data_IF_260861293917
#
_entry.id   IF_260861293917
#
_cell.length_a   1.000
_cell.length_b   1.000
_cell.length_c   1.000
_cell.angle_alpha   90.00
_cell.angle_beta   90.00
_cell.angle_gamma   90.00
#
_symmetry.space_group_name_H-M   'P 1'
#
loop_
_entity.id
_entity.type
_entity.pdbx_description
1 polymer ?
#
# COMPACT_ATOMS: atom_id res chain seq x y z
N UNK A 1 -38.42 -1.90 -12.21
CA UNK A 1 -38.65 -2.10 -10.55
C UNK A 1 -38.15 -1.22 -9.78
N UNK A 2 -39.58 -0.48 -8.67
CA UNK A 2 -38.80 0.11 -8.01
C UNK A 2 -37.74 0.40 -6.98
N UNK A 3 -37.06 1.11 -7.28
CA UNK A 3 -36.02 0.94 -6.31
C UNK A 3 -36.20 1.34 -4.63
N UNK A 4 -36.07 0.05 -3.90
CA UNK A 4 -36.49 0.48 -2.18
C UNK A 4 -35.51 0.79 -1.86
N UNK A 5 -35.43 2.41 -1.41
CA UNK A 5 -34.74 2.88 -0.55
C UNK A 5 -33.89 1.81 0.70
N UNK A 6 -32.57 1.68 0.43
CA UNK A 6 -32.07 1.40 1.24
C UNK A 6 -32.34 1.93 2.79
N UNK A 7 -32.85 1.67 4.09
CA UNK A 7 -33.51 2.50 5.02
C UNK A 7 -32.23 2.50 5.67
N UNK A 8 -30.78 2.47 5.46
CA UNK A 8 -30.02 2.10 6.14
C UNK A 8 -28.93 3.36 7.16
N UNK A 9 -29.02 3.96 7.77
CA UNK A 9 -28.03 4.48 8.57
C UNK A 9 -26.77 3.93 9.96
N UNK A 10 -25.88 5.14 9.97
CA UNK A 10 -25.07 4.85 11.31
C UNK A 10 -24.05 5.85 11.48
N UNK A 11 -24.17 6.21 12.19
CA UNK A 11 -23.29 7.71 12.65
C UNK A 11 -22.64 7.41 13.87
N UNK A 12 -21.58 7.48 14.56
CA UNK A 12 -20.90 7.38 15.30
C UNK A 12 -19.88 8.97 15.96
N UNK A 13 -20.23 9.30 17.09
CA UNK A 13 -19.23 10.02 17.84
C UNK A 13 -18.84 10.45 18.81
N UNK A 14 -17.09 10.96 18.70
CA UNK A 14 -16.78 10.51 20.43
C UNK A 14 -15.94 11.99 20.20
N UNK A 15 -16.49 12.93 21.29
CA UNK A 15 -15.34 14.45 21.77
C UNK A 15 -15.41 14.62 22.75
N UNK A 16 -14.95 15.85 23.05
CA UNK A 16 -14.61 16.16 23.97
C UNK A 16 -14.29 17.71 24.02
N UNK A 17 -14.84 18.97 24.35
CA UNK A 17 -14.51 20.15 24.25
C UNK A 17 -13.92 20.68 25.48
N UNK A 18 -12.81 21.08 25.65
CA UNK A 18 -11.79 21.65 26.73
C UNK A 18 -11.58 23.14 26.49
N UNK A 19 -10.43 23.28 27.51
CA UNK A 19 -10.31 25.04 27.26
C UNK A 19 -8.73 24.95 26.08
N UNK A 20 -8.64 24.03 25.56
CA UNK A 20 -7.66 23.86 24.14
C UNK A 20 -8.04 23.53 22.82
N UNK A 21 -9.36 23.48 22.97
CA UNK A 21 -10.17 23.31 22.09
C UNK A 21 -11.67 21.84 21.82
N UNK A 22 -11.95 21.89 20.63
CA UNK A 22 -12.54 20.40 20.42
C UNK A 22 -12.13 19.73 19.73
N UNK A 23 -11.85 18.45 20.43
CA UNK A 23 -11.01 17.32 19.48
C UNK A 23 -12.43 16.24 19.51
N UNK A 24 -12.33 15.70 18.26
CA UNK A 24 -14.12 15.02 17.65
C UNK A 24 -13.32 14.02 16.81
N UNK A 25 -13.78 12.51 16.54
CA UNK A 25 -13.62 11.78 15.95
C UNK A 25 -15.32 11.43 15.15
N UNK A 26 -15.49 11.51 14.11
CA UNK A 26 -16.86 11.32 13.34
C UNK A 26 -16.73 10.24 12.28
N UNK A 27 -17.87 9.62 12.39
CA UNK A 27 -18.15 9.08 11.24
C UNK A 27 -19.67 8.16 10.84
N UNK A 28 -19.99 8.78 9.14
CA UNK A 28 -21.19 8.90 9.47
C UNK A 28 -21.98 7.76 8.04
N UNK A 29 -22.27 7.02 8.13
CA UNK A 29 -23.19 6.10 6.75
C UNK A 29 -24.57 6.68 6.59
N UNK A 30 -24.99 7.39 4.90
CA UNK A 30 -26.03 7.42 4.90
C UNK A 30 -26.51 6.83 3.37
N UNK A 31 -27.30 6.61 3.10
CA UNK A 31 -27.48 6.44 1.47
C UNK A 31 -26.37 6.16 0.34
N UNK A 32 -25.26 4.90 0.95
CA UNK A 32 -24.38 4.49 0.15
C UNK A 32 -23.10 5.87 0.04
N UNK A 33 -23.11 6.77 0.68
CA UNK A 33 -21.96 7.50 1.30
C UNK A 33 -21.54 7.69 2.74
N UNK A 34 -19.94 7.28 2.75
CA UNK A 34 -19.61 7.13 4.14
C UNK A 34 -18.57 8.55 4.49
N UNK A 35 -18.82 8.88 5.55
CA UNK A 35 -18.11 10.48 5.68
C UNK A 35 -17.24 10.26 6.78
N UNK A 36 -16.17 10.85 6.71
CA UNK A 36 -15.08 10.51 8.29
C UNK A 36 -14.73 11.82 8.57
N UNK A 37 -14.50 12.39 9.68
CA UNK A 37 -13.97 13.61 10.24
C UNK A 37 -13.61 13.29 11.56
N UNK A 38 -11.95 13.74 11.77
CA UNK A 38 -11.05 13.63 12.93
C UNK A 38 -10.44 15.23 12.92
N UNK A 39 -10.72 15.63 14.05
CA UNK A 39 -9.89 16.82 14.96
C UNK A 39 -9.09 16.19 15.60
N UNK A 40 -7.92 15.67 16.23
CA UNK A 40 -6.77 15.65 17.02
C UNK A 40 -6.36 16.89 17.93
N UNK A 41 -6.19 17.99 17.22
CA UNK A 41 -5.80 19.24 17.70
C UNK A 41 -4.18 19.27 17.81
N UNK A 42 -3.23 18.12 17.30
CA UNK A 42 -2.22 17.35 17.95
C UNK A 42 -1.17 18.08 16.42
N UNK A 43 -0.04 18.51 17.32
CA UNK A 43 0.65 19.75 16.61
C UNK A 43 0.20 20.49 15.59
N UNK A 44 -0.84 21.19 15.56
CA UNK A 44 -1.03 22.04 14.71
C UNK A 44 -1.42 21.42 12.97
N UNK A 45 -2.35 20.29 13.44
CA UNK A 45 -2.59 19.16 12.06
C UNK A 45 -4.10 19.44 11.70
N UNK A 46 -4.35 19.87 10.86
CA UNK A 46 -5.60 20.34 10.23
C UNK A 46 -6.51 18.99 9.93
N UNK A 47 -7.65 19.98 10.56
CA UNK A 47 -8.94 18.92 10.11
C UNK A 47 -9.08 18.03 9.14
N UNK A 48 -9.06 16.40 9.13
CA UNK A 48 -8.98 15.80 8.49
C UNK A 48 -10.34 15.23 8.64
N UNK A 49 -10.94 15.88 6.93
CA UNK A 49 -12.54 15.57 5.96
C UNK A 49 -12.25 14.49 4.84
N UNK A 50 -12.65 13.04 4.84
CA UNK A 50 -13.20 12.42 3.34
C UNK A 50 -14.28 12.06 3.66
N UNK A 51 -14.76 11.71 2.40
CA UNK A 51 -16.08 11.25 1.76
C UNK A 51 -15.97 10.06 0.79
N UNK A 52 -16.73 9.50 0.80
CA UNK A 52 -16.30 8.56 -0.42
C UNK A 52 -17.78 7.59 -0.44
N UNK A 53 -17.79 7.19 -1.76
CA UNK A 53 -18.96 6.25 -2.02
C UNK A 53 -18.63 4.75 -1.77
N UNK A 54 -19.84 3.90 -1.16
CA UNK A 54 -18.86 2.35 -0.61
C UNK A 54 -19.88 1.84 -1.48
N UNK A 55 -19.29 1.12 -2.24
CA UNK A 55 -20.09 -0.34 -2.89
C UNK A 55 -21.04 -1.33 -1.63
N UNK A 56 -21.66 -2.26 -2.56
CA UNK A 56 -22.82 -2.75 -1.56
C UNK A 56 -22.13 -3.94 -0.97
N UNK A 57 -21.37 -4.79 -1.40
CA UNK A 57 -20.64 -5.39 -0.12
C UNK A 57 -19.88 -4.84 1.21
N UNK A 58 -19.46 -3.59 0.91
CA UNK A 58 -19.46 -2.98 2.52
C UNK A 58 -20.29 -2.40 2.98
N UNK A 59 -21.79 -2.24 1.89
CA UNK A 59 -22.91 -1.94 3.11
C UNK A 59 -23.40 -3.06 3.98
N UNK A 60 -23.42 -4.21 2.95
CA UNK A 60 -23.63 -5.62 3.75
C UNK A 60 -22.56 -6.07 5.12
N UNK A 61 -21.21 -5.44 4.58
CA UNK A 61 -20.49 -5.73 5.83
C UNK A 61 -20.64 -4.77 7.52
N UNK A 62 -21.57 -3.76 6.87
CA UNK A 62 -21.68 -2.75 7.76
C UNK A 62 -23.32 -3.48 8.87
N UNK A 63 -23.72 -3.98 7.96
CA UNK A 63 -25.01 -4.36 8.07
C UNK A 63 -24.55 -5.71 9.13
N UNK A 64 -23.66 -6.30 8.78
CA UNK A 64 -23.20 -7.68 9.22
C UNK A 64 -22.65 -7.67 10.79
N UNK A 65 -21.78 -6.37 10.90
CA UNK A 65 -21.46 -6.09 12.07
C UNK A 65 -22.30 -5.31 13.13
N UNK A 66 -22.79 -5.24 12.64
CA UNK A 66 -24.45 -4.17 13.29
C UNK A 66 -25.15 -5.14 14.41
N UNK A 67 -25.43 -5.92 13.61
CA UNK A 67 -26.64 -7.67 13.55
C UNK A 67 -25.56 -8.42 14.74
N UNK A 68 -24.25 -8.63 14.00
CA UNK A 68 -23.26 -9.53 15.30
C UNK A 68 -23.29 -9.16 16.40
N UNK A 69 -23.28 -7.79 16.43
CA UNK A 69 -23.04 -7.47 17.67
C UNK A 69 -24.93 -7.15 18.97
N UNK A 70 -25.27 -7.71 17.99
CA UNK A 70 -26.63 -7.73 19.05
C UNK A 70 -27.09 -6.47 19.39
N UNK A 71 -26.72 -5.20 19.09
CA UNK A 71 -26.41 -3.92 19.88
C UNK A 71 -27.86 -3.24 20.24
N UNK A 72 -29.19 -3.85 18.74
CA UNK A 72 -30.41 -3.58 19.44
C UNK A 72 -31.35 -4.15 20.10
N UNK A 73 -30.79 -5.08 20.46
CA UNK A 73 -31.19 -6.14 22.17
C UNK A 73 -30.68 -4.61 23.31
N UNK A 74 -30.02 -4.16 23.45
CA UNK A 74 -29.37 -2.90 24.70
C UNK A 74 -30.34 -1.90 24.55
N UNK A 75 -30.02 -1.24 26.11
CA UNK A 75 -30.64 -0.41 26.58
C UNK A 75 -29.15 0.35 27.22
N UNK A 76 -29.44 1.98 27.16
CA UNK A 76 -28.28 3.19 27.70
C UNK A 76 -28.89 3.30 29.08
N UNK A 77 -30.37 3.46 29.82
CA UNK A 77 -30.49 3.99 30.84
C UNK A 77 -29.61 3.98 32.18
N UNK A 78 -28.97 2.98 32.52
CA UNK A 78 -27.77 2.70 32.92
C UNK A 78 -26.76 2.81 32.59
N UNK A 79 -26.31 3.33 31.66
CA UNK A 79 -24.87 3.82 30.85
C UNK A 79 -24.38 4.91 31.68
N UNK A 80 -22.95 4.88 31.65
CA UNK A 80 -22.49 6.49 31.79
C UNK A 80 -22.97 7.60 31.36
N UNK A 81 -23.22 8.79 32.14
CA UNK A 81 -23.61 9.68 31.44
C UNK A 81 -22.80 10.80 31.38
N UNK A 82 -22.66 11.36 30.13
CA UNK A 82 -21.48 12.93 29.17
C UNK A 82 -21.32 13.36 30.65
N UNK A 83 -19.76 13.36 30.51
CA UNK A 83 -18.88 13.95 31.47
C UNK A 83 -18.10 15.06 30.91
N UNK A 84 -17.21 15.59 31.77
CA UNK A 84 -16.04 16.49 31.22
C UNK A 84 -14.96 15.91 30.50
N UNK A 85 -14.99 14.94 30.33
CA UNK A 85 -13.78 14.04 29.69
C UNK A 85 -14.07 13.75 28.56
N UNK A 86 -15.81 13.95 27.81
CA UNK A 86 -16.17 13.32 26.82
C UNK A 86 -17.66 13.15 26.29
N UNK A 87 -18.02 12.63 25.45
CA UNK A 87 -19.03 11.95 25.16
C UNK A 87 -18.83 10.73 23.80
N UNK A 88 -19.65 10.19 23.80
CA UNK A 88 -19.90 8.83 22.69
C UNK A 88 -20.88 9.19 22.42
N UNK A 89 -21.89 8.98 21.24
CA UNK A 89 -22.75 9.01 20.62
C UNK A 89 -22.70 8.11 19.13
N UNK A 90 -23.70 6.88 19.55
CA UNK A 90 -24.08 5.84 17.80
C UNK A 90 -25.61 6.10 18.38
N UNK A 91 -25.81 6.35 16.87
CA UNK A 91 -27.14 5.91 15.95
C UNK A 91 -26.91 4.91 14.74
N UNK A 92 -27.99 4.45 14.59
CA UNK A 92 -28.02 3.00 13.71
C UNK A 92 -29.61 2.70 13.60
N UNK A 93 -30.02 3.28 12.04
CA UNK A 93 -31.50 2.85 11.82
C UNK A 93 -31.07 1.59 10.60
N UNK A 94 -31.85 0.62 10.98
CA UNK A 94 -31.86 -0.73 9.92
C UNK A 94 -33.43 -0.83 9.85
N UNK A 95 -33.45 -0.83 8.81
CA UNK A 95 -34.93 -0.74 8.53
C UNK A 95 -36.08 -0.08 9.25
N UNK A 96 -36.93 -0.88 10.07
CA UNK A 96 -37.74 -0.19 10.97
C UNK A 96 -37.27 0.00 12.25
N UNK A 97 -35.97 -0.50 13.05
CA UNK A 97 -35.21 -0.44 14.24
C UNK A 97 -34.53 0.98 14.11
N UNK A 98 -34.88 1.90 14.88
CA UNK A 98 -33.88 2.48 15.25
C UNK A 98 -33.31 2.93 16.24
N UNK A 99 -32.73 3.22 16.98
CA UNK A 99 -31.71 2.93 18.10
C UNK A 99 -30.48 4.14 18.31
N UNK A 100 -31.01 4.84 19.43
CA UNK A 100 -29.97 5.77 19.40
C UNK A 100 -29.19 5.80 20.75
N UNK A 101 -27.69 5.63 21.30
CA UNK A 101 -27.49 5.49 22.52
C UNK A 101 -26.22 7.23 22.95
N UNK A 102 -25.85 7.41 23.95
CA UNK A 102 -25.63 8.16 24.80
C UNK A 102 -24.65 7.58 26.21
N UNK A 103 -23.56 7.82 25.78
CA UNK A 103 -22.55 7.81 26.98
C UNK A 103 -21.57 8.57 27.53
N UNK A 104 -20.49 8.59 27.88
CA UNK A 104 -19.62 8.93 28.60
C UNK A 104 -18.41 8.29 27.73
N UNK A 105 -17.09 9.30 27.64
CA UNK A 105 -16.13 8.98 26.49
C UNK A 105 -15.36 7.71 27.57
N UNK A 106 -15.15 6.43 26.97
CA UNK A 106 -15.07 4.82 27.57
C UNK A 106 -13.54 4.78 26.89
N UNK A 107 -12.86 5.06 27.73
CA UNK A 107 -11.20 4.61 27.71
C UNK A 107 -10.40 3.29 27.48
N UNK A 108 -11.17 2.22 28.67
CA UNK A 108 -10.82 0.88 28.70
C UNK A 108 -11.87 -0.14 28.97
N UNK A 109 -11.18 -1.21 28.83
CA UNK A 109 -12.32 -2.29 29.34
C UNK A 109 -12.64 -2.45 30.77
N UNK A 110 -11.95 -1.54 31.65
CA UNK A 110 -11.89 -1.44 33.53
C UNK A 110 -13.17 -0.59 33.53
N UNK A 111 -13.08 0.59 32.56
CA UNK A 111 -14.19 1.51 32.65
C UNK A 111 -15.81 0.39 32.79
N UNK A 112 -15.70 -0.27 31.88
CA UNK A 112 -16.67 -1.01 31.56
C UNK A 112 -17.19 -2.10 32.61
N UNK A 113 -16.37 -2.55 33.17
CA UNK A 113 -16.49 -3.63 34.45
C UNK A 113 -17.25 -2.50 35.66
N UNK A 114 -16.50 -1.38 35.88
CA UNK A 114 -17.38 -0.61 36.64
C UNK A 114 -18.44 0.05 36.79
N UNK A 115 -18.83 -0.12 35.60
CA UNK A 115 -20.65 0.47 35.32
C UNK A 115 -21.39 -0.37 35.80
N UNK A 116 -22.86 0.45 35.78
CA UNK A 116 -23.89 -0.75 36.33
C UNK A 116 -24.46 -1.63 35.26
N UNK A 117 -23.99 -1.38 34.05
CA UNK A 117 -24.62 -2.55 32.82
C UNK A 117 -23.03 -2.57 32.56
N UNK A 118 -22.44 -3.78 32.80
CA UNK A 118 -21.51 -4.36 31.84
C UNK A 118 -21.48 -4.98 30.98
N UNK A 119 -22.74 -5.27 30.90
CA UNK A 119 -22.75 -6.69 29.74
C UNK A 119 -23.20 -5.64 28.28
N UNK A 120 -24.40 -4.87 28.12
CA UNK A 120 -24.78 -3.91 27.20
C UNK A 120 -23.61 -3.24 27.00
N UNK A 121 -22.87 -2.27 28.13
CA UNK A 121 -21.92 -1.38 28.04
C UNK A 121 -20.89 -2.09 27.26
N UNK A 122 -19.99 -3.74 27.41
CA UNK A 122 -19.31 -4.35 26.33
C UNK A 122 -19.41 -4.75 25.23
N UNK A 123 -20.90 -4.95 24.80
CA UNK A 123 -21.16 -5.01 23.78
C UNK A 123 -21.41 -3.51 22.93
N UNK A 124 -21.64 -2.38 23.05
CA UNK A 124 -21.27 -1.52 22.82
C UNK A 124 -19.72 -0.63 22.51
N UNK A 125 -18.62 -1.32 23.57
CA UNK A 125 -17.42 -0.89 23.68
C UNK A 125 -16.95 -1.71 22.53
N UNK A 126 -17.02 -3.30 22.09
CA UNK A 126 -16.66 -4.09 20.95
C UNK A 126 -16.66 -3.29 19.92
N UNK A 127 -18.59 -3.42 19.33
CA UNK A 127 -19.22 -2.74 18.13
C UNK A 127 -18.40 -1.61 17.88
N UNK A 128 -17.74 -0.64 19.30
CA UNK A 128 -17.39 0.96 18.86
C UNK A 128 -16.27 0.76 18.19
N UNK A 129 -15.25 -0.43 19.07
CA UNK A 129 -13.76 -0.85 18.68
C UNK A 129 -14.09 -1.19 16.93
N UNK A 130 -14.52 -2.03 16.73
CA UNK A 130 -14.88 -2.51 15.22
C UNK A 130 -15.10 -1.75 14.05
N UNK A 131 -16.39 -1.13 14.34
CA UNK A 131 -16.75 0.29 13.54
C UNK A 131 -15.67 1.26 13.48
N UNK A 132 -15.03 2.01 14.36
CA UNK A 132 -13.73 2.55 14.53
C UNK A 132 -12.61 2.09 13.55
N UNK A 133 -12.20 0.83 14.10
CA UNK A 133 -11.04 0.31 13.12
C UNK A 133 -11.95 0.30 11.70
N UNK A 134 -12.72 -0.15 10.94
CA UNK A 134 -13.00 -0.37 9.82
C UNK A 134 -13.60 1.69 9.15
N UNK A 135 -13.74 2.12 9.91
CA UNK A 135 -13.50 3.30 9.34
C UNK A 135 -12.44 3.92 9.27
N UNK A 136 -11.31 3.55 10.24
CA UNK A 136 -9.75 4.89 10.48
C UNK A 136 -9.57 3.50 9.46
N UNK A 137 -9.17 2.16 8.85
CA UNK A 137 -9.29 1.57 7.61
C UNK A 137 -9.40 1.59 6.68
N UNK A 138 -11.10 2.61 6.43
CA UNK A 138 -11.53 3.20 4.98
C UNK A 138 -10.93 4.31 5.17
N UNK A 139 -10.67 5.43 5.91
CA UNK A 139 -9.84 6.79 6.07
C UNK A 139 -8.59 6.79 5.58
N UNK A 140 -7.89 5.71 5.66
CA UNK A 140 -6.44 5.72 5.74
C UNK A 140 -5.78 4.66 4.54
N UNK A 141 -7.49 3.75 4.33
CA UNK A 141 -6.80 3.16 3.06
C UNK A 141 -6.99 4.33 1.76
N UNK A 142 -6.01 3.99 1.32
CA UNK A 142 -5.99 5.09 -0.28
C UNK A 142 -6.65 4.17 -0.93
N UNK A 143 -6.65 3.16 -0.91
CA UNK A 143 -7.39 2.12 -1.65
C UNK A 143 -8.30 0.76 -1.50
N UNK A 144 -9.46 0.96 -0.76
CA UNK A 144 -10.28 -0.15 -0.73
C UNK A 144 -11.60 0.39 -1.14
N UNK A 145 -12.05 -0.03 -2.24
CA UNK A 145 -13.81 0.24 -2.90
C UNK A 145 -14.09 1.34 -3.79
N UNK A 146 -12.90 1.24 -5.09
CA UNK A 146 -13.37 1.26 -6.37
C UNK A 146 -13.23 0.13 -7.08
N UNK A 147 -14.15 -0.75 -6.92
CA UNK A 147 -14.13 -2.43 -7.58
C UNK A 147 -15.39 -2.67 -8.05
N UNK A 148 -15.97 -2.68 -8.81
CA UNK A 148 -16.99 -2.95 -9.18
C UNK A 148 -18.12 -2.41 -10.75
N UNK A 149 -17.45 -0.91 -11.07
CA UNK A 149 -17.98 -0.78 -12.23
C UNK A 149 -17.11 0.01 -13.28
N UNK A 150 -15.67 0.10 -12.79
CA UNK A 150 -14.69 0.43 -13.64
C UNK A 150 -14.34 -0.86 -15.05
N UNK A 151 -15.67 -1.26 -15.63
CA UNK A 151 -15.03 -1.68 -16.94
C UNK A 151 -14.57 -1.01 -18.16
N UNK A 152 -15.36 0.54 -17.71
CA UNK A 152 -15.27 1.56 -18.81
C UNK A 152 -14.60 2.79 -18.94
N UNK A 153 -13.25 2.96 -17.84
CA UNK A 153 -12.92 4.14 -17.52
C UNK A 153 -11.53 3.49 -18.74
N UNK A 154 -11.06 4.24 -19.97
CA UNK A 154 -10.17 3.82 -20.65
C UNK A 154 -9.33 5.27 -19.84
N UNK A 155 -8.74 5.06 -18.89
CA UNK A 155 -7.10 5.64 -18.70
C UNK A 155 -6.62 5.42 -19.87
N UNK A 156 -5.79 5.84 -20.18
CA UNK A 156 -4.05 5.52 -20.93
C UNK A 156 -3.62 4.78 -20.60
N UNK A 157 -3.95 3.55 -20.43
CA UNK A 157 -2.59 2.33 -19.34
C UNK A 157 -0.91 2.49 -19.89
N UNK A 158 -0.68 3.39 -19.41
CA UNK A 158 0.87 3.21 -19.78
C UNK A 158 1.24 1.81 -19.96
N UNK A 159 1.95 1.69 -21.10
CA UNK A 159 1.98 0.29 -21.18
C UNK A 159 3.74 0.27 -20.95
N UNK A 160 4.47 -1.12 -20.46
CA UNK A 160 5.68 -0.76 -19.89
C UNK A 160 6.54 -1.98 -20.57
N UNK A 161 7.52 -1.91 -21.24
CA UNK A 161 8.56 -3.41 -22.17
C UNK A 161 9.43 -3.56 -21.19
N UNK A 162 9.50 -4.63 -20.71
CA UNK A 162 10.43 -4.75 -20.10
C UNK A 162 11.77 -5.46 -20.85
N UNK A 163 13.07 -4.85 -21.28
CA UNK A 163 14.06 -5.84 -21.58
C UNK A 163 14.48 -7.06 -20.73
N UNK A 164 15.34 -7.82 -21.79
CA UNK A 164 16.11 -8.91 -21.31
C UNK A 164 17.22 -8.65 -19.99
N UNK A 165 18.00 -7.53 -20.64
CA UNK A 165 19.11 -6.89 -19.66
C UNK A 165 18.39 -6.36 -18.35
N UNK A 166 17.54 -6.01 -17.96
CA UNK A 166 16.52 -5.06 -17.15
C UNK A 166 16.46 -6.34 -16.37
N UNK A 167 15.36 -7.03 -16.70
CA UNK A 167 14.87 -8.37 -16.14
C UNK A 167 15.80 -9.35 -15.58
N UNK A 168 16.97 -9.65 -16.32
CA UNK A 168 18.07 -10.35 -15.71
C UNK A 168 18.74 -10.06 -14.72
N UNK A 169 19.16 -8.59 -15.07
CA UNK A 169 19.80 -8.02 -13.59
C UNK A 169 18.92 -8.03 -12.02
N UNK A 170 17.44 -8.27 -12.55
CA UNK A 170 16.65 -7.81 -11.31
C UNK A 170 16.89 -9.85 -10.02
N UNK A 171 16.55 -10.87 -11.68
CA UNK A 171 16.47 -12.02 -11.16
C UNK A 171 17.86 -12.66 -10.69
N UNK A 172 18.69 -12.01 -11.17
CA UNK A 172 19.99 -12.28 -10.60
C UNK A 172 20.72 -11.82 -9.47
N UNK A 173 20.44 -10.14 -9.07
CA UNK A 173 20.82 -9.99 -7.89
C UNK A 173 19.98 -10.42 -6.31
N UNK A 174 18.81 -10.69 -6.62
CA UNK A 174 17.83 -11.26 -5.98
C UNK A 174 18.21 -12.65 -5.71
N UNK A 175 18.47 -13.38 -6.28
CA UNK A 175 19.27 -14.86 -6.28
C UNK A 175 20.69 -14.84 -5.88
N UNK A 176 21.09 -13.55 -6.07
CA UNK A 176 22.84 -13.18 -5.20
C UNK A 176 22.32 -13.42 -3.52
N UNK A 177 21.47 -13.01 -3.71
CA UNK A 177 21.25 -12.70 -1.84
C UNK A 177 20.42 -12.78 -1.63
N UNK A 178 19.66 -14.26 -1.65
CA UNK A 178 18.11 -15.21 -1.07
C UNK A 178 17.78 -15.11 0.46
N UNK A 179 19.11 -14.53 1.01
CA UNK A 179 18.81 -14.45 2.27
C UNK A 179 18.58 -13.21 3.01
N UNK A 180 18.78 -12.28 2.05
CA UNK A 180 18.44 -10.90 2.36
C UNK A 180 17.64 -9.91 1.52
N UNK A 181 16.99 -8.82 2.26
CA UNK A 181 16.31 -7.76 1.11
C UNK A 181 16.94 -6.86 0.08
N UNK A 182 16.53 -7.10 -0.99
CA UNK A 182 17.41 -6.36 -1.66
C UNK A 182 16.48 -5.37 -2.79
N UNK A 183 17.55 -4.16 -3.20
CA UNK A 183 16.46 -3.17 -3.97
C UNK A 183 17.48 -2.48 -5.02
N UNK A 184 16.54 -1.46 -5.96
CA UNK A 184 17.42 -0.96 -7.26
C UNK A 184 16.54 -0.30 -7.58
N UNK A 185 16.58 0.37 -8.90
CA UNK A 185 16.37 1.30 -9.79
C UNK A 185 16.16 0.75 -11.19
N UNK A 186 15.09 1.50 -11.71
CA UNK A 186 15.14 1.04 -13.24
C UNK A 186 15.46 1.65 -14.47
N UNK A 187 15.87 2.08 -15.45
CA UNK A 187 16.10 2.64 -16.43
C UNK A 187 15.88 2.88 -17.85
N UNK A 188 15.42 3.76 -18.32
CA UNK A 188 14.84 3.43 -19.51
C UNK A 188 14.64 5.06 -20.66
N UNK A 189 14.00 5.32 -21.27
CA UNK A 189 13.41 6.63 -22.04
C UNK A 189 12.03 6.82 -21.32
N UNK A 190 11.75 7.87 -20.95
CA UNK A 190 10.50 8.15 -20.63
C UNK A 190 9.87 8.70 -21.78
N UNK A 191 10.32 8.11 -22.95
CA UNK A 191 9.39 8.66 -24.04
C UNK A 191 9.02 7.42 -25.11
N UNK A 192 7.80 7.21 -25.44
CA UNK A 192 7.45 5.96 -26.39
C UNK A 192 6.36 5.62 -25.86
N UNK A 193 5.51 4.24 -26.46
CA UNK A 193 4.40 3.92 -26.34
C UNK A 193 4.43 2.22 -26.90
N UNK A 194 4.94 1.28 -26.25
CA UNK A 194 5.27 1.05 -25.02
C UNK A 194 6.86 1.87 -24.77
N UNK A 195 6.45 2.39 -22.78
CA UNK A 195 7.86 3.06 -22.66
C UNK A 195 8.80 1.46 -22.20
N UNK A 196 10.05 1.76 -22.69
CA UNK A 196 10.66 0.53 -22.51
C UNK A 196 11.74 0.82 -21.59
N UNK A 197 12.08 -0.16 -21.04
CA UNK A 197 13.06 -0.27 -19.46
C UNK A 197 14.05 -0.58 -20.34
N UNK A 198 15.29 -0.29 -20.30
CA UNK A 198 16.59 -0.76 -20.64
C UNK A 198 17.52 -1.26 -19.77
N UNK A 199 17.43 -1.01 -18.58
CA UNK A 199 18.83 -1.64 -17.92
C UNK A 199 17.70 -1.25 -16.58
N UNK A 200 18.79 -1.36 -15.61
CA UNK A 200 18.73 -1.72 -14.47
C UNK A 200 19.89 -1.72 -13.26
N UNK A 201 19.75 -0.90 -12.34
CA UNK A 201 20.65 -0.59 -11.20
C UNK A 201 20.50 -1.29 -10.23
N UNK A 202 21.59 -2.36 -9.47
CA UNK A 202 21.07 -2.94 -8.45
C UNK A 202 22.03 -1.77 -7.45
N UNK A 203 21.14 -1.45 -6.70
CA UNK A 203 21.46 -1.01 -5.67
C UNK A 203 21.95 -1.10 -3.89
N UNK A 204 21.48 -2.05 -2.89
CA UNK A 204 21.70 -2.05 -1.85
C UNK A 204 21.37 -3.91 -1.46
N UNK A 205 21.61 -4.60 -0.53
CA UNK A 205 21.84 -5.56 -0.31
C UNK A 205 21.62 -5.56 1.23
N UNK A 206 22.28 -5.21 1.94
CA UNK A 206 22.32 -4.66 3.15
C UNK A 206 21.78 -3.59 3.44
N UNK A 207 20.84 -3.69 4.84
CA UNK A 207 20.58 -2.52 5.50
C UNK A 207 19.30 -1.46 4.46
N UNK A 208 18.84 -2.07 3.67
CA UNK A 208 17.57 -1.48 2.79
C UNK A 208 16.46 -0.44 3.11
N UNK A 209 16.51 0.04 4.39
CA UNK A 209 16.08 1.13 5.02
C UNK A 209 16.84 2.23 5.21
N UNK A 210 16.02 3.19 4.33
CA UNK A 210 16.60 4.67 4.80
C UNK A 210 18.07 4.98 5.26
N UNK A 211 19.27 4.93 4.45
CA UNK A 211 20.46 4.98 4.89
C UNK A 211 20.68 6.12 4.45
N UNK A 212 22.17 6.41 4.65
CA UNK A 212 22.37 7.44 4.01
C UNK A 212 23.41 7.22 2.60
N UNK A 213 23.91 5.67 2.50
CA UNK A 213 24.16 5.12 1.17
C UNK A 213 22.99 4.65 0.36
N UNK A 214 21.96 4.53 0.44
CA UNK A 214 21.34 4.52 -0.40
C UNK A 214 20.82 6.15 -0.79
N UNK A 215 20.87 7.00 -0.59
CA UNK A 215 20.60 8.56 -0.97
C UNK A 215 21.54 8.64 -1.72
N UNK A 216 22.99 8.83 -1.83
CA UNK A 216 24.16 8.40 -2.40
C UNK A 216 24.30 7.41 -3.46
N UNK A 217 23.76 6.38 -3.42
CA UNK A 217 23.03 5.36 -3.95
C UNK A 217 22.38 5.87 -5.61
N UNK A 218 21.39 6.32 -4.95
CA UNK A 218 20.34 6.58 -5.73
C UNK A 218 20.81 8.37 -6.70
N UNK A 219 21.71 9.08 -5.81
CA UNK A 219 21.62 10.28 -6.99
C UNK A 219 22.90 9.94 -7.92
N UNK A 220 23.63 8.45 -7.68
CA UNK A 220 25.04 8.08 -8.35
C UNK A 220 24.04 7.77 -9.70
N UNK A 221 23.07 6.96 -9.41
CA UNK A 221 22.61 6.13 -10.44
C UNK A 221 21.75 7.29 -11.49
N UNK A 222 21.11 8.51 -10.68
CA UNK A 222 20.52 9.39 -11.57
C UNK A 222 21.65 10.45 -12.27
N UNK A 223 22.48 10.40 -12.24
CA UNK A 223 24.19 11.29 -12.67
C UNK A 223 24.04 10.35 -13.58
N UNK A 224 24.50 8.92 -13.39
CA UNK A 224 24.22 8.01 -14.18
C UNK A 224 23.67 7.57 -15.79
N UNK A 225 22.40 7.99 -15.23
CA UNK A 225 21.19 8.01 -16.00
C UNK A 225 21.02 8.98 -17.14
N UNK A 226 21.28 10.30 -16.52
CA UNK A 226 21.17 11.33 -17.24
C UNK A 226 23.04 11.52 -17.89
N UNK A 227 23.66 10.42 -17.42
CA UNK A 227 24.63 10.93 -18.95
C UNK A 227 25.15 9.95 -19.76
N UNK A 228 23.80 9.40 -19.40
CA UNK A 228 23.32 8.15 -20.84
C UNK A 228 22.17 8.41 -21.46
N UNK A 229 22.06 9.51 -21.36
CA UNK A 229 20.56 10.14 -22.16
C UNK A 229 19.04 9.62 -21.71
N UNK A 230 19.14 8.69 -20.62
CA UNK A 230 18.32 7.74 -19.75
C UNK A 230 17.60 8.93 -18.49
N UNK A 231 16.68 7.92 -18.38
CA UNK A 231 16.01 8.84 -16.78
C UNK A 231 15.95 7.15 -15.79
N UNK A 232 15.27 7.38 -14.63
CA UNK A 232 14.83 6.63 -13.94
C UNK A 232 13.44 6.66 -13.48
N UNK A 233 12.56 5.43 -14.44
CA UNK A 233 11.39 5.02 -14.55
C UNK A 233 10.57 4.19 -13.66
N UNK A 234 11.25 3.55 -12.64
CA UNK A 234 10.86 2.70 -11.41
C UNK A 234 12.14 2.27 -10.11
N UNK A 235 11.23 1.69 -9.47
CA UNK A 235 12.15 1.01 -8.14
C UNK A 235 11.98 -0.05 -8.34
N UNK A 236 12.93 -1.19 -7.86
CA UNK A 236 12.34 -2.82 -7.34
C UNK A 236 12.82 -3.35 -5.96
N UNK A 237 12.37 -4.07 -5.59
CA UNK A 237 12.86 -4.76 -4.32
C UNK A 237 12.44 -5.96 -4.49
N UNK A 238 13.23 -6.97 -3.67
CA UNK A 238 12.46 -8.22 -3.50
C UNK A 238 12.89 -8.40 -1.95
N UNK A 239 12.22 -9.03 -1.16
CA UNK A 239 11.64 -8.88 0.34
C UNK A 239 12.60 -10.44 0.83
N UNK A 240 12.93 -10.14 2.24
CA UNK A 240 13.69 -11.35 3.00
C UNK A 240 12.61 -12.88 3.06
N UNK A 241 12.03 -12.48 3.04
CA UNK A 241 9.99 -13.38 3.30
C UNK A 241 9.78 -13.93 2.64
N UNK A 242 9.65 -14.94 2.08
CA UNK A 242 8.52 -15.69 0.98
C UNK A 242 7.44 -15.51 0.88
N UNK A 243 6.75 -15.49 1.91
CA UNK A 243 5.76 -14.85 2.23
C UNK A 243 5.11 -13.10 1.81
N UNK A 244 5.99 -12.58 1.83
CA UNK A 244 5.99 -11.01 2.01
C UNK A 244 6.07 -10.17 0.57
N UNK A 245 5.03 -10.21 -0.22
CA UNK A 245 4.85 -9.73 -1.39
C UNK A 245 4.50 -8.04 -1.20
N UNK A 246 4.77 -7.37 -0.56
CA UNK A 246 4.50 -6.05 -0.14
C UNK A 246 5.34 -5.15 -0.59
N UNK A 247 5.06 -3.63 -1.25
CA UNK A 247 5.64 -2.82 -1.53
C UNK A 247 6.31 -1.78 0.12
N UNK A 248 7.44 -2.29 0.85
CA UNK A 248 7.78 -1.18 1.75
C UNK A 248 7.42 0.17 1.82
N UNK A 249 7.25 0.80 3.07
CA UNK A 249 7.51 1.98 3.30
C UNK A 249 8.54 2.99 2.43
N UNK A 250 9.84 2.03 2.50
CA UNK A 250 10.85 3.01 1.83
C UNK A 250 10.72 2.98 0.41
N UNK A 251 10.47 1.81 -0.44
CA UNK A 251 9.81 1.75 -1.86
C UNK A 251 8.66 2.61 -2.30
N UNK A 252 7.81 2.84 -1.26
CA UNK A 252 6.62 3.38 -1.75
C UNK A 252 7.17 5.03 -1.50
N UNK A 253 8.21 5.46 -0.72
CA UNK A 253 8.83 6.96 -0.58
C UNK A 253 9.39 7.46 -1.69
N UNK A 254 10.43 6.49 -2.19
CA UNK A 254 11.72 6.42 -3.14
C UNK A 254 10.18 6.83 -4.92
N UNK A 255 9.56 6.00 -4.81
CA UNK A 255 8.96 5.96 -6.29
C UNK A 255 8.03 6.98 -6.02
N UNK A 256 7.25 7.53 -4.84
CA UNK A 256 7.07 8.66 -4.73
C UNK A 256 7.66 9.70 -5.44
N UNK A 257 9.06 10.16 -4.62
CA UNK A 257 10.06 10.52 -5.56
C UNK A 257 10.12 10.75 -6.57
N UNK A 258 10.98 9.62 -7.48
CA UNK A 258 10.74 9.00 -9.01
C UNK A 258 9.90 10.06 -9.34
N UNK A 259 8.68 10.03 -9.13
CA UNK A 259 7.23 10.54 -10.06
C UNK A 259 7.53 12.17 -9.93
N UNK A 260 8.42 12.83 -9.50
CA UNK A 260 9.31 14.41 -9.31
C UNK A 260 9.55 14.54 -11.37
N UNK A 261 10.37 13.55 -11.53
CA UNK A 261 10.94 13.09 -12.83
C UNK A 261 10.37 12.75 -14.07
N UNK A 262 9.45 11.72 -13.46
CA UNK A 262 8.51 10.95 -14.21
C UNK A 262 7.19 10.48 -13.61
N UNK A 263 6.04 11.23 -13.89
CA UNK A 263 5.22 10.42 -13.39
C UNK A 263 3.97 9.42 -13.58
N UNK A 264 4.53 8.46 -14.56
CA UNK A 264 4.29 6.65 -14.63
C UNK A 264 5.13 6.56 -13.92
N UNK A 265 5.95 6.73 -13.02
CA UNK A 265 7.05 5.83 -12.48
C UNK A 265 6.21 4.98 -11.24
N UNK A 266 7.05 3.50 -11.12
CA UNK A 266 6.63 2.49 -11.11
C UNK A 266 7.54 1.82 -9.58
N UNK A 267 6.86 0.84 -9.42
CA UNK A 267 7.51 -0.27 -8.63
C UNK A 267 7.16 -1.61 -8.93
N UNK A 268 8.71 -2.69 -8.82
CA UNK A 268 8.33 -3.96 -8.85
C UNK A 268 8.94 -4.34 -7.88
N UNK A 269 7.71 -5.52 -7.04
CA UNK A 269 8.29 -6.52 -6.10
C UNK A 269 8.09 -7.73 -6.78
N UNK A 270 9.57 -8.50 -6.21
CA UNK A 270 10.03 -9.80 -6.90
C UNK A 270 9.37 -10.56 -6.23
N UNK A 271 8.61 -11.64 -6.52
CA UNK A 271 8.11 -12.99 -5.64
C UNK A 271 9.27 -13.92 -5.70
N UNK A 272 9.91 -13.82 -4.36
CA UNK A 272 10.90 -14.91 -3.97
C UNK A 272 10.26 -16.34 -3.99
N UNK A 273 9.15 -16.58 -3.80
CA UNK A 273 8.50 -17.82 -3.80
C UNK A 273 8.50 -18.75 -5.47
N UNK A 274 8.25 -17.88 -6.49
CA UNK A 274 7.85 -17.80 -7.84
C UNK A 274 9.27 -17.69 -8.67
N UNK A 275 10.66 -17.01 -7.94
CA UNK A 275 11.61 -16.91 -8.78
C UNK A 275 12.47 -17.99 -9.52
N UNK A 276 11.88 -19.44 -9.15
CA UNK A 276 12.61 -20.84 -9.82
C UNK A 276 11.39 -21.08 -10.72
N UNK A 277 10.71 -20.70 -10.99
CA UNK A 277 9.57 -20.97 -11.44
C UNK A 277 9.82 -20.45 -13.37
N UNK A 278 9.56 -21.05 -14.29
CA UNK A 278 9.35 -20.78 -15.77
C UNK A 278 8.40 -20.18 -16.60
N UNK A 279 6.97 -20.05 -15.26
CA UNK A 279 5.82 -20.10 -16.19
C UNK A 279 5.32 -18.98 -16.23
N UNK A 280 5.75 -18.10 -15.58
CA UNK A 280 5.74 -16.55 -15.58
C UNK A 280 6.84 -15.94 -14.99
N UNK A 281 6.98 -14.28 -14.95
CA UNK A 281 7.63 -13.92 -14.58
C UNK A 281 7.42 -13.08 -13.03
N UNK A 282 8.55 -13.71 -12.04
CA UNK A 282 8.11 -13.57 -10.70
C UNK A 282 7.92 -11.80 -9.97
N UNK A 283 7.39 -10.97 -10.97
CA UNK A 283 7.20 -9.33 -10.82
C UNK A 283 5.97 -9.37 -10.54
N UNK A 284 5.66 -8.44 -9.18
CA UNK A 284 4.32 -7.59 -8.89
C UNK A 284 4.19 -6.27 -8.97
N UNK A 285 3.48 -5.72 -9.96
CA UNK A 285 3.85 -4.49 -10.39
C UNK A 285 2.81 -3.26 -9.58
N UNK A 286 3.40 -2.37 -9.09
CA UNK A 286 2.71 -1.54 -7.78
C UNK A 286 2.78 0.12 -9.13
N UNK A 287 1.58 -0.22 -9.60
CA UNK A 287 1.26 1.30 -10.41
C UNK A 287 0.57 2.41 -9.64
N UNK A 288 -0.16 3.58 -11.02
CA UNK A 288 -0.57 4.29 -10.05
C UNK A 288 -0.79 5.02 -9.07
N UNK A 289 -0.84 6.29 -9.12
CA UNK A 289 -0.07 7.92 -8.05
C UNK A 289 -0.30 7.11 -6.92
N UNK A 290 -1.07 6.19 -6.60
CA UNK A 290 -0.61 5.11 -4.91
C UNK A 290 -0.24 3.96 -4.77
N UNK A 291 0.41 3.50 -5.79
CA UNK A 291 0.76 2.81 -5.91
C UNK A 291 0.22 1.27 -5.39
N UNK A 292 -0.78 1.08 -6.38
CA UNK A 292 -1.72 0.00 -6.53
C UNK A 292 -0.71 -1.29 -6.98
N UNK A 293 -1.04 -2.67 -5.57
CA UNK A 293 -0.61 -3.74 -6.30
C UNK A 293 -1.29 -4.58 -7.71
N UNK A 294 -1.27 -4.52 -8.63
CA UNK A 294 -1.86 -5.06 -10.29
C UNK A 294 -0.92 -6.46 -10.71
N UNK A 295 -1.62 -7.20 -11.41
CA UNK A 295 -0.48 -7.99 -12.02
C UNK A 295 0.13 -7.28 -12.83
N UNK A 296 1.18 -8.58 -13.68
CA UNK A 296 2.38 -8.13 -14.66
C UNK A 296 1.75 -7.66 -15.68
N UNK A 297 0.51 -8.46 -16.02
CA UNK A 297 0.03 -8.47 -17.94
C UNK A 297 -1.58 -7.99 -17.36
N UNK A 298 -2.15 -7.08 -17.94
CA UNK A 298 -1.50 -6.58 -19.68
C UNK A 298 -0.48 -4.82 -19.32
N UNK A 299 -0.54 -4.94 -18.40
CA UNK A 299 0.20 -3.43 -17.88
C UNK A 299 1.89 -3.08 -18.33
N UNK A 300 2.82 -4.80 -17.80
CA UNK A 300 4.12 -4.98 -18.69
C UNK A 300 4.02 -6.23 -19.67
N UNK A 301 4.90 -5.95 -20.23
CA UNK A 301 5.11 -7.42 -21.20
C UNK A 301 6.54 -7.08 -21.05
N UNK A 302 7.85 -8.69 -21.16
CA UNK A 302 8.87 -8.60 -21.48
C UNK A 302 8.96 -8.68 -22.41
N UNK A 303 10.27 -7.50 -23.78
CA UNK A 303 10.58 -7.73 -24.88
C UNK A 303 10.86 -8.69 -25.48
N UNK A 304 11.21 -9.91 -24.91
CA UNK A 304 11.56 -11.12 -25.11
C UNK A 304 10.57 -12.17 -24.37
N UNK A 305 10.38 -12.97 -25.63
CA UNK A 305 9.39 -13.86 -24.84
C UNK A 305 10.37 -15.29 -24.06
N UNK A 306 11.70 -15.41 -24.12
CA UNK A 306 12.25 -16.57 -24.09
C UNK A 306 13.40 -15.65 -22.55
N UNK A 307 12.92 -14.57 -22.41
CA UNK A 307 13.61 -13.79 -21.16
C UNK A 307 13.55 -14.58 -20.02
N UNK A 308 12.51 -15.33 -19.06
CA UNK A 308 12.87 -15.92 -18.42
C UNK A 308 13.27 -16.83 -18.22
N UNK A 309 13.18 -17.95 -19.00
CA UNK A 309 14.29 -19.43 -19.38
C UNK A 309 16.02 -18.78 -19.43
N UNK A 310 16.06 -17.69 -20.25
CA UNK A 310 17.55 -17.37 -20.41
C UNK A 310 17.92 -16.71 -18.66
N UNK A 311 17.38 -16.28 -18.65
CA UNK A 311 17.73 -15.64 -17.12
C UNK A 311 17.79 -16.91 -15.65
N UNK A 312 16.76 -17.35 -15.90
CA UNK A 312 17.22 -18.98 -15.25
C UNK A 312 18.75 -19.35 -15.37
N UNK A 313 18.49 -20.29 -16.77
CA UNK A 313 19.35 -20.51 -17.15
C UNK A 313 21.26 -19.52 -16.62
N UNK A 314 21.26 -18.62 -16.70
CA UNK A 314 22.14 -17.94 -16.57
C UNK A 314 22.62 -17.75 -15.44
N UNK A 315 21.40 -17.67 -13.95
CA UNK A 315 21.72 -17.63 -12.50
C UNK A 315 21.84 -19.27 -12.35
N UNK A 316 21.59 -20.19 -12.85
CA UNK A 316 22.32 -21.57 -12.97
C UNK A 316 24.32 -21.46 -12.94
N UNK A 317 24.73 -20.86 -13.62
CA UNK A 317 25.95 -20.80 -13.68
C UNK A 317 26.85 -20.18 -12.80
N UNK A 318 27.16 -21.03 -12.14
CA UNK A 318 28.32 -20.40 -11.24
C UNK A 318 29.15 -19.20 -11.23
N UNK A 319 29.49 -18.79 -12.57
CA UNK A 319 29.98 -17.59 -12.95
C UNK A 319 29.53 -16.50 -13.00
N UNK A 320 27.86 -16.33 -12.86
CA UNK A 320 27.28 -15.61 -13.00
C UNK A 320 26.93 -14.21 -11.40
N UNK A 321 27.28 -14.98 -10.50
CA UNK A 321 27.41 -14.00 -8.90
C UNK A 321 28.78 -13.39 -8.96
N UNK A 322 29.64 -13.90 -9.73
CA UNK A 322 31.00 -13.40 -9.62
C UNK A 322 31.17 -11.90 -10.35
N UNK A 323 30.66 -11.81 -11.74
CA UNK A 323 30.23 -11.18 -12.48
C UNK A 323 29.46 -9.97 -12.46
N UNK A 324 28.42 -10.04 -11.16
CA UNK A 324 27.77 -9.18 -10.96
C UNK A 324 27.37 -8.46 -9.82
N UNK A 325 27.49 -7.00 -9.32
CA UNK A 325 28.10 -6.50 -7.94
C UNK A 325 26.89 -5.41 -8.10
N UNK A 326 26.72 -5.23 -6.67
CA UNK A 326 25.42 -3.81 -6.65
C UNK A 326 25.97 -2.82 -5.73
N UNK A 327 25.86 -1.60 -5.50
CA UNK A 327 26.17 -0.67 -5.16
C UNK A 327 27.39 -0.96 -3.32
N UNK A 328 26.44 -1.84 -2.51
CA UNK A 328 26.85 -2.45 -1.15
C UNK A 328 28.30 -3.42 -1.87
N UNK A 329 28.41 -4.04 -2.90
CA UNK A 329 29.82 -4.77 -3.20
C UNK A 329 30.89 -3.50 -3.64
N UNK A 330 30.78 -2.99 -4.17
CA UNK A 330 31.27 -1.41 -4.62
C UNK A 330 31.87 -0.48 -2.90
N UNK A 331 30.94 -0.88 -2.53
CA UNK A 331 31.31 0.25 -1.35
C UNK A 331 32.59 -0.81 -0.53
N UNK A 332 32.47 -2.45 -0.88
CA UNK A 332 33.27 -2.99 -0.23
C UNK A 332 34.77 -3.47 -1.23
N UNK A 333 34.91 -3.48 -2.49
CA UNK A 333 35.72 -3.45 -3.46
C UNK A 333 34.95 -2.49 -4.77
N UNK A 334 35.76 -1.39 -4.60
CA UNK A 334 35.62 0.06 -5.51
C UNK A 334 35.71 -0.79 -6.94
N UNK A 335 36.65 -1.85 -7.22
CA UNK A 335 37.04 -2.28 -8.36
C UNK A 335 35.56 -2.91 -9.04
N UNK A 336 34.13 -3.16 -8.67
CA UNK A 336 33.21 -3.07 -9.15
C UNK A 336 32.63 -2.41 -9.73
N UNK A 337 31.58 -2.58 -10.93
CA UNK A 337 30.97 -1.64 -11.59
C UNK A 337 30.11 -1.75 -11.47
N UNK A 338 29.02 -1.38 -10.24
CA UNK A 338 27.67 -1.41 -9.82
C UNK A 338 26.67 -0.76 -11.24
N UNK A 339 27.17 0.31 -11.89
CA UNK A 339 26.74 1.01 -12.98
C UNK A 339 26.33 0.65 -13.92
N UNK A 340 27.34 -0.04 -14.34
CA UNK A 340 27.28 -0.89 -15.77
C UNK A 340 26.73 -1.93 -15.77
N UNK A 341 27.05 -2.83 -14.13
CA UNK A 341 26.62 -4.08 -13.71
C UNK A 341 27.44 -5.00 -13.75
N UNK A 342 29.13 -4.44 -13.70
CA UNK A 342 30.01 -5.44 -14.61
C UNK A 342 30.33 -5.77 -15.69
N UNK A 343 31.39 -7.17 -15.87
CA UNK A 343 31.68 -7.05 -17.74
C UNK A 343 30.37 -7.63 -17.88
N UNK A 344 29.48 -7.45 -18.37
CA UNK A 344 28.42 -8.01 -19.28
C UNK A 344 28.69 -7.82 -20.65
N UNK A 345 29.71 -7.55 -21.47
CA UNK A 345 29.81 -7.06 -22.78
C UNK A 345 29.36 -7.95 -23.71
N UNK A 346 29.21 -9.09 -23.82
CA UNK A 346 28.87 -10.46 -24.75
C UNK A 346 27.38 -10.79 -24.56
N UNK A 347 27.04 -10.89 -23.24
CA UNK A 347 26.09 -12.16 -22.90
C UNK A 347 24.67 -11.75 -23.39
N UNK A 348 24.66 -10.13 -23.41
CA UNK A 348 23.33 -9.73 -23.27
C UNK A 348 23.02 -8.83 -25.28
N UNK A 349 24.29 -9.02 -25.93
CA UNK A 349 24.21 -8.83 -27.20
C UNK A 349 23.27 -10.06 -27.81
N UNK A 350 21.82 -9.92 -27.89
CA UNK A 350 21.17 -11.59 -28.38
C UNK A 350 19.97 -10.66 -28.85
#
# INVERSE_FOLDING_TARGET
MSGAKDDFYLRYYTGHSGRHGHEFLEFEYSNGRLRYANNSNYRNDSLIRKEMWVGPLLVKELKRIVESSEIIKEDDANWPKKNIVGKQELEIKLGNDHISFETAKIGSLVDVQESEDPEGLRVFYYLVQDLRHLAWRLAHARHVLVTILDVNATMSTTEFQLSHKAYTKLIVHAAKYPHAPVNGVLLGKASGDPIVIIDAIPLLHQWTSLSPMMEIGLDLARSHAESTGMKLLGYYQATQRLDDEGLSAVGQKITANLREGFKDAFALVIDSASIASTAAPPLIPYTSSNLTRTSFSPTFTLAESDSVERALTFVRKDSAFNTFGDFDDHLEDVSVDWLRGGIWGDEFKG
#
